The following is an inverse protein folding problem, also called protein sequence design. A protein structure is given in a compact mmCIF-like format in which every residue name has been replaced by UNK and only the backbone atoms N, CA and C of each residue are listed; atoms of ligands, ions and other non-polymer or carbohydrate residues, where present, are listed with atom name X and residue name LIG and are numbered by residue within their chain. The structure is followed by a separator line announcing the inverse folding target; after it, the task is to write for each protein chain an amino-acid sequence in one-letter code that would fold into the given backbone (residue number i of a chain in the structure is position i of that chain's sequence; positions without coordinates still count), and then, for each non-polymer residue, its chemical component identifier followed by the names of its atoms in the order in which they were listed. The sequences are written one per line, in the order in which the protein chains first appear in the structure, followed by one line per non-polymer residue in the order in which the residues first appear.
data_IF_152203381842
#
_entry.id   IF_152203381842
#
_cell.length_a   1.000
_cell.length_b   1.000
_cell.length_c   1.000
_cell.angle_alpha   90.00
_cell.angle_beta   90.00
_cell.angle_gamma   90.00
#
_symmetry.space_group_name_H-M   'P 1'
#
loop_
_entity.id
_entity.type
_entity.pdbx_description
1 polymer ?
#
# COMPACT_ATOMS: atom_id res chain seq x y z
N UNK A 1 14.52 -21.55 -16.53
CA UNK A 1 15.05 -20.15 -17.67
C UNK A 1 13.70 -18.98 -18.11
N UNK A 2 12.65 -19.80 -19.42
CA UNK A 2 11.84 -18.87 -19.68
C UNK A 2 10.60 -18.96 -18.49
N UNK A 3 10.52 -19.67 -17.87
CA UNK A 3 9.06 -19.70 -17.23
C UNK A 3 9.67 -19.51 -15.97
N UNK A 4 10.52 -19.76 -15.41
CA UNK A 4 11.35 -18.68 -14.04
C UNK A 4 10.93 -17.20 -14.17
N UNK A 5 11.82 -16.99 -15.57
CA UNK A 5 11.57 -14.89 -15.35
C UNK A 5 10.01 -14.67 -15.78
N UNK A 6 8.79 -15.43 -16.52
CA UNK A 6 7.42 -15.33 -16.54
C UNK A 6 7.42 -15.45 -14.86
N UNK A 7 7.33 -16.28 -14.31
CA UNK A 7 6.86 -16.10 -12.93
C UNK A 7 7.40 -14.91 -12.28
N UNK A 8 8.48 -14.31 -12.19
CA UNK A 8 9.15 -13.03 -11.74
C UNK A 8 8.71 -12.25 -12.32
N UNK A 9 8.31 -11.96 -13.71
CA UNK A 9 7.50 -10.63 -14.01
C UNK A 9 5.88 -10.60 -13.30
N UNK A 10 5.52 -11.91 -13.40
CA UNK A 10 3.91 -11.86 -12.48
C UNK A 10 4.14 -11.14 -11.03
N UNK A 11 5.03 -11.68 -10.42
CA UNK A 11 5.32 -11.39 -8.94
C UNK A 11 5.98 -9.43 -8.98
N UNK A 12 6.49 -9.33 -10.19
CA UNK A 12 6.75 -7.85 -9.94
C UNK A 12 5.35 -7.08 -10.16
N UNK A 13 4.63 -7.29 -10.92
CA UNK A 13 3.24 -6.65 -11.65
C UNK A 13 2.51 -6.86 -10.12
N UNK A 14 2.67 -7.98 -9.23
CA UNK A 14 1.76 -8.25 -7.96
C UNK A 14 1.89 -7.18 -7.17
N UNK A 15 3.72 -7.02 -6.91
CA UNK A 15 4.18 -6.18 -5.78
C UNK A 15 3.86 -4.44 -6.46
N UNK A 16 3.81 -4.13 -7.65
CA UNK A 16 3.90 -2.95 -8.39
C UNK A 16 2.26 -2.60 -8.09
N UNK A 17 1.14 -3.30 -8.27
CA UNK A 17 -0.04 -3.69 -8.03
C UNK A 17 -0.40 -3.32 -6.36
N UNK A 18 0.45 -3.82 -5.75
CA UNK A 18 0.51 -3.73 -3.88
C UNK A 18 0.48 -2.50 -3.78
N UNK A 19 1.70 -1.60 -4.51
CA UNK A 19 2.51 -0.15 -4.05
C UNK A 19 1.18 0.63 -4.54
N UNK A 20 0.28 0.34 -5.31
CA UNK A 20 -0.92 1.12 -6.24
C UNK A 20 -1.77 0.89 -5.44
N UNK A 21 -2.49 0.45 -4.87
CA UNK A 21 -3.52 -0.07 -3.95
C UNK A 21 -3.26 0.94 -2.31
N UNK A 22 -1.58 0.62 -2.26
CA UNK A 22 -1.57 1.05 -0.80
C UNK A 22 -1.48 2.53 -1.03
N UNK A 23 -1.04 3.35 -2.29
CA UNK A 23 -1.48 4.52 -2.22
C UNK A 23 -2.61 4.53 -1.96
N UNK A 24 -3.82 3.84 -2.39
CA UNK A 24 -4.99 4.60 -2.68
C UNK A 24 -5.68 4.47 -1.14
N UNK A 25 -4.95 3.15 -0.59
CA UNK A 25 -5.57 3.20 1.01
C UNK A 25 -4.59 4.20 2.24
N UNK A 26 -3.60 4.88 1.56
CA UNK A 26 -3.64 6.27 2.07
C UNK A 26 -4.16 6.74 2.00
N UNK A 27 -5.04 7.18 0.83
CA UNK A 27 -6.31 8.37 0.71
C UNK A 27 -7.38 8.09 1.87
N UNK A 28 -7.63 6.83 2.43
CA UNK A 28 -9.25 6.14 3.07
C UNK A 28 -9.61 7.38 3.86
N UNK A 29 -8.71 7.66 5.49
CA UNK A 29 -8.64 8.17 6.32
C UNK A 29 -9.75 9.76 5.91
N UNK A 30 -8.52 10.20 4.63
CA UNK A 30 -9.54 11.63 3.70
C UNK A 30 -11.04 11.56 3.45
N UNK A 31 -10.70 10.33 2.74
CA UNK A 31 -12.17 10.07 2.31
C UNK A 31 -13.74 9.81 2.99
N UNK A 32 -12.95 9.16 3.79
CA UNK A 32 -13.97 8.93 5.68
C UNK A 32 -14.53 10.72 5.97
N UNK A 33 -13.32 11.12 5.81
CA UNK A 33 -13.44 12.64 6.81
C UNK A 33 -14.62 13.18 5.77
N UNK A 34 -14.35 13.23 4.25
CA UNK A 34 -15.10 13.95 3.45
C UNK A 34 -16.57 13.34 3.32
N UNK A 35 -16.84 11.98 3.80
CA UNK A 35 -18.13 11.68 3.68
C UNK A 35 -18.61 11.92 4.64
N UNK A 36 -18.29 11.96 5.75
CA UNK A 36 -19.05 11.92 7.39
C UNK A 36 -19.40 13.67 7.43
N UNK A 37 -18.53 14.69 6.56
CA UNK A 37 -19.05 16.14 6.73
C UNK A 37 -20.30 16.29 5.69
N UNK A 38 -20.28 15.72 4.59
CA UNK A 38 -21.29 15.74 3.92
C UNK A 38 -22.71 14.90 4.06
N UNK A 39 -22.34 13.74 4.32
CA UNK A 39 -23.77 12.89 4.63
C UNK A 39 -24.18 13.38 6.18
N UNK A 40 -23.31 14.01 6.79
CA UNK A 40 -24.18 14.30 8.35
C UNK A 40 -24.52 13.60 9.09
N UNK A 41 -23.17 12.11 9.08
CA UNK A 41 -23.26 10.69 9.84
C UNK A 41 -22.43 11.42 11.01
N UNK A 42 -22.99 10.35 12.39
CA UNK A 42 -22.07 10.92 13.45
C UNK A 42 -20.77 10.16 13.45
N UNK A 43 -19.44 11.13 13.52
CA UNK A 43 -18.36 10.23 13.17
C UNK A 43 -17.99 9.15 14.22
N UNK A 44 -17.57 7.98 14.01
CA UNK A 44 -17.80 6.89 14.75
C UNK A 44 -16.35 6.86 15.32
N UNK A 45 -15.11 7.54 14.78
CA UNK A 45 -13.91 7.82 15.73
C UNK A 45 -13.63 8.94 16.01
N UNK A 46 -13.88 9.49 17.09
CA UNK A 46 -13.63 11.06 17.57
C UNK A 46 -12.73 11.00 19.02
N UNK A 47 -12.31 12.25 19.29
CA UNK A 47 -11.54 12.47 20.36
C UNK A 47 -9.77 11.60 20.29
N UNK A 48 -9.21 11.15 21.39
CA UNK A 48 -7.92 10.86 21.60
C UNK A 48 -8.03 9.18 20.70
N UNK A 49 -9.08 8.36 20.99
CA UNK A 49 -9.09 7.24 19.93
C UNK A 49 -9.00 7.26 18.62
N UNK A 50 -9.73 8.18 18.18
CA UNK A 50 -9.66 8.43 16.95
C UNK A 50 -8.32 8.84 16.01
N UNK A 51 -7.30 9.85 17.15
CA UNK A 51 -6.27 10.40 16.65
C UNK A 51 -5.30 8.87 17.15
N UNK A 52 -5.06 8.14 17.60
CA UNK A 52 -4.46 6.87 18.06
C UNK A 52 -4.79 6.07 17.02
N UNK A 53 -6.27 5.76 16.53
CA UNK A 53 -6.32 4.75 15.55
C UNK A 53 -5.55 5.06 14.06
N UNK A 54 -6.08 6.55 13.81
CA UNK A 54 -5.48 6.84 12.88
C UNK A 54 -3.87 7.17 12.26
N UNK A 55 -3.43 7.74 13.45
CA UNK A 55 -1.66 7.29 13.99
C UNK A 55 -1.40 5.97 13.69
N UNK A 56 -1.86 4.73 14.46
CA UNK A 56 -1.74 3.32 13.74
C UNK A 56 -1.86 3.05 12.84
N UNK A 57 -2.69 3.74 11.85
CA UNK A 57 -3.29 2.97 10.43
C UNK A 57 -1.64 3.77 9.73
N UNK A 58 -1.96 5.29 9.52
CA UNK A 58 -0.98 5.84 8.82
C UNK A 58 0.67 4.65 8.82
N UNK A 59 1.14 4.60 10.05
CA UNK A 59 2.55 3.86 10.44
C UNK A 59 2.25 2.46 10.01
N UNK A 60 0.57 1.48 9.84
CA UNK A 60 0.86 0.38 9.03
C UNK A 60 0.80 0.68 7.36
N UNK A 61 0.38 1.85 6.87
CA UNK A 61 0.20 2.22 5.67
C UNK A 61 2.39 2.54 4.97
N UNK A 62 2.50 2.98 6.04
CA UNK A 62 3.78 3.69 5.17
C UNK A 62 4.65 2.17 5.93
N UNK A 63 5.00 1.37 6.93
CA UNK A 63 5.55 0.13 6.98
C UNK A 63 5.44 -0.48 5.58
N UNK A 64 4.27 -0.81 5.49
CA UNK A 64 3.58 -1.36 3.93
C UNK A 64 4.58 -1.09 2.96
N UNK A 65 4.24 -0.13 2.60
CA UNK A 65 4.99 1.06 1.54
C UNK A 65 6.21 0.66 1.34
N UNK A 66 6.94 0.82 2.13
CA UNK A 66 8.29 0.57 2.50
C UNK A 66 8.95 -0.74 2.18
N UNK A 67 7.97 -2.01 2.72
CA UNK A 67 8.07 -3.34 2.40
C UNK A 67 8.18 -3.64 0.96
N UNK A 68 7.09 -3.21 0.62
CA UNK A 68 6.47 -3.79 -1.21
C UNK A 68 7.49 -2.56 -2.02
N UNK A 69 8.20 -1.77 -1.57
CA UNK A 69 8.87 -0.88 -2.18
C UNK A 69 10.51 -1.79 -2.44
N UNK A 70 11.03 -2.24 -1.01
CA UNK A 70 12.14 -2.65 -1.10
C UNK A 70 12.34 -4.47 -1.70
N UNK A 71 10.59 -5.22 -1.54
CA UNK A 71 10.37 -6.00 -2.42
C UNK A 71 10.29 -6.01 -3.99
N UNK A 72 9.88 -5.12 -4.67
CA UNK A 72 10.01 -4.81 -6.24
C UNK A 72 11.69 -3.91 -6.25
N UNK A 73 12.39 -3.99 -5.63
CA UNK A 73 13.97 -3.61 -5.93
C UNK A 73 14.51 -4.74 -5.88
N UNK A 74 14.43 -5.44 -4.79
CA UNK A 74 14.77 -7.05 -4.54
C UNK A 74 14.67 -7.83 -6.20
N UNK A 75 13.49 -7.76 -6.51
CA UNK A 75 12.95 -8.59 -7.92
C UNK A 75 13.30 -8.05 -9.05
N UNK A 76 13.40 -6.75 -9.20
CA UNK A 76 13.75 -5.96 -10.18
C UNK A 76 15.12 -6.79 -9.91
N UNK A 77 16.03 -6.49 -9.07
CA UNK A 77 17.25 -6.98 -8.83
C UNK A 77 17.62 -8.42 -10.07
N UNK A 78 16.78 -9.16 -9.43
CA UNK A 78 16.60 -10.68 -9.51
C UNK A 78 16.27 -10.93 -10.91
N UNK A 79 15.50 -9.91 -11.72
CA UNK A 79 15.48 -9.63 -12.96
C UNK A 79 16.70 -9.06 -13.89
N UNK A 80 17.56 -8.90 -13.57
CA UNK A 80 18.53 -7.92 -14.55
C UNK A 80 19.42 -9.13 -14.50
N UNK A 81 19.46 -9.79 -13.04
CA UNK A 81 20.38 -11.27 -13.10
C UNK A 81 20.20 -12.48 -14.43
N UNK A 82 18.76 -12.43 -14.72
CA UNK A 82 17.92 -12.92 -15.50
C UNK A 82 18.26 -12.80 -16.82
N UNK A 83 18.05 -11.52 -16.92
CA UNK A 83 18.04 -11.28 -18.56
C UNK A 83 19.38 -10.47 -18.97
N UNK A 84 20.42 -10.18 -18.11
CA UNK A 84 21.68 -10.00 -18.89
C UNK A 84 22.70 -10.93 -18.08
#
# INVERSE_FOLDING_TARGET
MFKELQELEERIKEVDAGIFLSSFYALLPYVYDYIVLHSKIPQLLTGDAGRIFLLVYEILVIVFFFYMMFLSFKLNKKRRKLIG
#
